data_IF_140516490696
#
_entry.id   IF_140516490696
#
_cell.length_a   1.000
_cell.length_b   1.000
_cell.length_c   1.000
_cell.angle_alpha   90.00
_cell.angle_beta   90.00
_cell.angle_gamma   90.00
#
_symmetry.space_group_name_H-M   'P 1'
#
loop_
_entity.id
_entity.type
_entity.pdbx_description
1 polymer ?
#
# COMPACT_ATOMS: atom_id res chain seq x y z
N UNK A 1 -14.83 5.38 -5.50
CA UNK A 1 -13.89 6.37 -5.50
C UNK A 1 -13.29 5.80 -6.66
N UNK A 2 -12.79 7.05 -7.46
CA UNK A 2 -12.43 6.36 -8.95
C UNK A 2 -10.99 6.65 -8.92
N UNK A 3 -10.11 5.99 -9.67
CA UNK A 3 -8.99 6.33 -10.39
C UNK A 3 -8.55 6.40 -11.47
N UNK A 4 -7.69 7.31 -12.21
CA UNK A 4 -7.51 7.65 -13.38
C UNK A 4 -5.74 7.27 -13.81
N UNK A 5 -5.38 7.33 -14.30
CA UNK A 5 -3.90 7.06 -14.69
C UNK A 5 -4.04 7.74 -16.02
N UNK A 6 -2.28 8.03 -16.31
CA UNK A 6 -1.86 8.01 -17.71
C UNK A 6 -1.19 7.02 -18.12
N UNK A 7 -1.07 6.85 -19.66
CA UNK A 7 -0.38 5.60 -20.21
C UNK A 7 0.73 4.74 -19.66
N UNK A 8 1.45 6.09 -18.90
CA UNK A 8 2.81 5.71 -18.36
C UNK A 8 3.03 5.04 -16.96
N UNK A 9 1.63 4.70 -16.25
CA UNK A 9 1.30 4.58 -14.89
C UNK A 9 0.58 3.63 -15.21
N UNK A 10 0.56 2.45 -14.16
CA UNK A 10 0.03 1.09 -13.83
C UNK A 10 -0.88 1.39 -12.56
N UNK A 11 -2.34 1.49 -12.51
CA UNK A 11 -3.02 0.86 -11.32
C UNK A 11 -2.85 -0.54 -11.27
N UNK A 12 -2.59 -0.55 -10.04
CA UNK A 12 -2.77 -2.05 -9.41
C UNK A 12 -3.58 -2.42 -8.18
N UNK A 13 -4.40 -3.11 -7.53
CA UNK A 13 -5.19 -3.21 -6.51
C UNK A 13 -5.01 -4.75 -5.93
N UNK A 14 -5.34 -4.74 -4.40
CA UNK A 14 -5.22 -5.75 -3.60
C UNK A 14 -6.28 -6.13 -3.22
N UNK A 15 -7.11 -6.75 -2.56
CA UNK A 15 -8.34 -6.85 -1.37
C UNK A 15 -7.74 -8.19 -0.58
N UNK A 16 -7.40 -7.92 0.47
CA UNK A 16 -7.63 -8.71 1.64
C UNK A 16 -8.85 -9.44 2.62
N UNK A 17 -9.52 -10.14 2.62
CA UNK A 17 -9.19 -11.72 2.23
C UNK A 17 -9.37 -11.51 0.37
N UNK A 18 -8.63 -11.92 -0.02
CA UNK A 18 -8.69 -11.97 -1.73
C UNK A 18 -10.13 -12.86 -2.08
N UNK A 19 -10.82 -11.99 -3.05
CA UNK A 19 -11.91 -12.50 -2.95
C UNK A 19 -12.29 -14.30 -3.54
N UNK A 20 -12.59 -15.15 -3.22
CA UNK A 20 -13.19 -16.26 -3.72
C UNK A 20 -13.80 -16.63 -4.63
N UNK A 21 -14.71 -15.54 -4.92
CA UNK A 21 -15.58 -15.63 -6.75
C UNK A 21 -15.08 -14.33 -7.80
N UNK A 22 -14.02 -13.95 -7.79
CA UNK A 22 -14.04 -13.71 -9.20
C UNK A 22 -13.36 -14.38 -9.97
N UNK A 23 -15.01 -14.55 -10.99
CA UNK A 23 -14.34 -14.55 -12.14
C UNK A 23 -13.48 -14.02 -13.26
N UNK A 24 -12.45 -14.50 -13.84
CA UNK A 24 -11.63 -13.88 -14.24
C UNK A 24 -11.91 -12.35 -14.85
N UNK A 25 -11.57 -11.14 -14.55
CA UNK A 25 -12.70 -10.48 -15.43
C UNK A 25 -11.55 -9.99 -16.47
N UNK A 26 -11.95 -10.38 -17.72
CA UNK A 26 -11.90 -10.11 -19.32
C UNK A 26 -11.58 -8.88 -19.65
N UNK A 27 -11.14 -7.95 -18.90
CA UNK A 27 -11.52 -6.48 -19.52
C UNK A 27 -10.49 -6.28 -19.13
N UNK A 28 -9.14 -6.82 -18.45
CA UNK A 28 -8.17 -5.93 -18.38
C UNK A 28 -7.25 -7.08 -19.47
N UNK A 29 -7.20 -7.41 -20.33
CA UNK A 29 -5.95 -7.95 -21.50
C UNK A 29 -5.05 -7.20 -21.41
N UNK A 30 -3.85 -6.73 -20.17
CA UNK A 30 -2.28 -7.04 -20.28
C UNK A 30 -2.79 -8.12 -19.68
N UNK A 31 -1.85 -9.26 -20.00
CA UNK A 31 -0.95 -10.18 -19.18
C UNK A 31 0.05 -9.19 -18.79
N UNK A 32 -0.34 -8.46 -17.35
CA UNK A 32 0.61 -7.97 -16.30
C UNK A 32 1.59 -9.09 -16.43
N UNK A 33 2.65 -8.80 -17.01
CA UNK A 33 4.04 -9.57 -17.47
C UNK A 33 4.16 -10.09 -15.53
N UNK A 34 4.28 -9.46 -14.71
CA UNK A 34 4.42 -9.26 -13.15
C UNK A 34 3.15 -9.56 -12.41
N UNK A 35 2.10 -9.92 -12.84
CA UNK A 35 0.71 -10.00 -11.85
C UNK A 35 1.42 -10.39 -9.85
N UNK A 36 2.18 -11.43 -10.03
CA UNK A 36 2.13 -12.07 -8.76
C UNK A 36 3.13 -10.96 -7.93
N UNK A 37 4.05 -10.50 -8.77
CA UNK A 37 5.20 -9.33 -7.99
C UNK A 37 3.97 -8.15 -8.40
N UNK A 38 3.50 -7.70 -8.37
CA UNK A 38 2.46 -6.77 -8.43
C UNK A 38 1.78 -6.61 -6.34
N UNK A 39 0.66 -8.31 -6.87
CA UNK A 39 0.11 -8.32 -5.60
C UNK A 39 0.59 -8.81 -4.71
N UNK A 40 2.21 -9.20 -4.60
CA UNK A 40 3.03 -9.40 -3.22
C UNK A 40 3.58 -7.70 -2.50
N UNK A 41 3.84 -6.80 -3.25
CA UNK A 41 3.53 -5.23 -3.39
C UNK A 41 2.49 -4.99 -2.19
N UNK A 42 1.51 -5.40 -3.09
CA UNK A 42 0.03 -4.78 -1.99
C UNK A 42 -0.15 -5.50 -0.95
N UNK A 43 0.43 -6.96 -1.17
CA UNK A 43 0.01 -7.27 0.57
C UNK A 43 1.22 -6.99 1.03
N UNK A 44 2.90 -6.47 1.09
CA UNK A 44 3.17 -6.05 1.96
C UNK A 44 2.62 -4.48 2.65
N UNK A 45 2.03 -3.84 1.22
CA UNK A 45 1.39 -2.54 1.96
C UNK A 45 0.38 -2.24 2.95
N UNK A 46 -0.25 -4.05 2.62
CA UNK A 46 -1.73 -4.46 3.75
C UNK A 46 -0.93 -4.65 5.12
N UNK A 47 -0.22 -5.80 4.66
CA UNK A 47 0.50 -6.07 5.93
C UNK A 47 0.94 -5.85 7.12
N UNK A 48 3.02 -4.42 6.37
CA UNK A 48 3.33 -3.93 7.26
C UNK A 48 2.74 -2.44 7.12
N UNK A 49 1.52 -2.14 6.74
CA UNK A 49 0.96 -0.79 7.35
C UNK A 49 2.44 0.15 7.15
N UNK A 50 2.86 0.63 5.45
CA UNK A 50 4.29 1.32 5.72
C UNK A 50 3.20 2.87 6.09
N UNK A 51 4.41 3.89 6.23
CA UNK A 51 3.77 5.59 6.70
C UNK A 51 3.87 6.06 5.44
N UNK A 52 4.74 5.44 4.81
CA UNK A 52 5.61 6.69 3.74
C UNK A 52 6.47 5.56 2.76
N UNK A 53 6.62 6.08 1.11
CA UNK A 53 7.06 5.19 0.34
C UNK A 53 8.43 4.93 0.65
N UNK A 54 9.14 6.04 0.80
CA UNK A 54 10.52 6.56 0.91
C UNK A 54 11.25 6.88 -0.28
N UNK A 55 12.29 7.58 0.39
CA UNK A 55 14.04 8.07 -1.04
C UNK A 55 15.06 7.44 -0.84
N UNK A 56 15.28 6.94 -1.55
CA UNK A 56 16.91 6.32 -1.74
C UNK A 56 17.64 7.33 -0.98
N UNK A 57 17.65 8.41 -1.21
CA UNK A 57 18.75 8.75 -1.14
C UNK A 57 18.78 9.75 -0.10
N UNK A 58 17.68 9.87 0.61
CA UNK A 58 17.02 10.65 2.02
C UNK A 58 16.61 9.99 3.10
N UNK A 59 15.75 8.86 3.12
CA UNK A 59 15.71 8.12 3.90
C UNK A 59 16.43 6.88 4.14
N UNK A 60 17.20 6.56 5.78
CA UNK A 60 17.88 5.61 6.36
C UNK A 60 16.85 4.74 6.68
N UNK A 61 17.27 3.18 6.74
CA UNK A 61 16.37 2.67 7.66
C UNK A 61 16.44 2.94 9.12
N UNK A 62 15.27 1.84 9.57
CA UNK A 62 15.57 1.93 10.83
C UNK A 62 15.94 0.83 11.38
N UNK A 63 16.69 1.13 12.83
CA UNK A 63 17.52 0.51 13.34
C UNK A 63 17.09 -0.81 13.98
N UNK A 64 15.94 -0.98 13.88
CA UNK A 64 15.13 -2.18 14.08
C UNK A 64 13.94 -2.42 12.83
N UNK A 65 14.14 -3.93 12.24
CA UNK A 65 13.75 -3.69 11.41
C UNK A 65 12.24 -4.14 11.18
N UNK A 66 11.54 -4.37 12.62
CA UNK A 66 9.89 -4.60 12.68
C UNK A 66 9.68 -3.31 12.70
N UNK A 67 10.21 -2.21 13.53
CA UNK A 67 9.55 -0.88 13.37
C UNK A 67 9.56 0.20 11.91
N UNK A 68 9.66 -0.64 11.01
CA UNK A 68 10.18 0.09 9.43
C UNK A 68 9.01 0.66 9.20
N UNK A 69 8.98 1.82 8.72
CA UNK A 69 7.62 2.42 8.19
C UNK A 69 7.88 2.88 6.68
N UNK A 70 9.04 2.81 6.89
CA UNK A 70 9.58 3.29 5.43
C UNK A 70 9.32 2.37 4.23
N UNK A 71 8.55 1.98 2.91
CA UNK A 71 8.10 0.96 2.48
C UNK A 71 9.66 0.45 1.73
N UNK A 72 10.20 1.34 1.44
CA UNK A 72 11.61 1.09 0.49
C UNK A 72 12.08 0.02 1.42
N UNK A 73 12.43 0.62 2.63
CA UNK A 73 13.37 0.00 3.30
C UNK A 73 13.09 -1.60 4.38
N UNK A 74 11.64 -1.95 4.08
CA UNK A 74 10.89 -2.89 5.05
C UNK A 74 11.55 -4.43 3.75
N UNK A 75 11.95 -5.68 4.59
CA UNK A 75 11.95 -7.00 4.50
C UNK A 75 10.68 -7.23 3.41
N UNK A 76 11.02 -7.58 2.15
CA UNK A 76 10.08 -8.09 1.17
C UNK A 76 9.71 -9.55 2.04
N UNK A 77 8.26 -9.80 1.61
CA UNK A 77 7.76 -11.06 1.93
C UNK A 77 7.70 -12.41 1.46
N UNK A 78 7.95 -11.72 0.25
CA UNK A 78 8.42 -13.07 -0.12
C UNK A 78 10.30 -13.62 -0.42
N UNK A 79 11.04 -12.61 0.22
CA UNK A 79 12.37 -12.74 0.54
C UNK A 79 13.08 -12.08 1.36
N UNK A 80 13.27 -12.68 2.24
CA UNK A 80 13.42 -11.79 3.41
C UNK A 80 15.50 -11.38 2.90
N UNK A 81 15.80 -11.88 2.37
CA UNK A 81 17.31 -11.85 2.40
C UNK A 81 16.91 -10.00 1.30
N UNK A 82 16.47 -9.55 0.64
CA UNK A 82 15.78 -8.26 0.19
C UNK A 82 14.67 -7.50 0.43
N UNK A 83 15.11 -5.74 0.43
CA UNK A 83 14.17 -5.53 0.60
C UNK A 83 13.10 -4.90 -0.16
N UNK A 84 12.01 -4.46 -0.15
CA UNK A 84 11.50 -3.93 -0.74
C UNK A 84 11.55 -3.23 -2.16
N UNK A 85 12.93 -2.06 -1.63
CA UNK A 85 13.13 -1.64 -2.75
C UNK A 85 14.36 -1.63 -3.30
N UNK A 86 15.05 -2.63 -3.07
CA UNK A 86 15.72 -3.87 -4.06
C UNK A 86 14.94 -4.25 -4.87
N UNK A 87 13.54 -5.18 -4.59
CA UNK A 87 13.12 -5.62 -5.51
C UNK A 87 12.03 -4.86 -6.89
N UNK A 88 11.94 -3.57 -5.86
CA UNK A 88 11.19 -2.66 -6.86
C UNK A 88 12.25 -2.23 -8.18
N UNK A 89 13.72 -1.69 -7.81
CA UNK A 89 14.98 -1.48 -8.45
C UNK A 89 15.04 -2.83 -9.74
N UNK A 90 15.08 -4.50 -8.92
CA UNK A 90 15.47 -5.10 -10.14
C UNK A 90 14.16 -5.69 -11.27
N UNK A 91 12.97 -4.72 -10.71
CA UNK A 91 11.81 -4.96 -11.48
C UNK A 91 11.76 -3.92 -12.66
N UNK A 92 12.69 -2.59 -12.43
CA UNK A 92 12.70 -1.25 -13.16
C UNK A 92 10.94 -0.65 -12.76
N UNK A 93 10.94 -0.91 -11.47
CA UNK A 93 9.51 -0.26 -10.98
C UNK A 93 9.59 0.49 -9.89
N UNK A 94 8.51 2.01 -10.03
CA UNK A 94 8.93 2.59 -8.97
C UNK A 94 6.94 2.90 -8.22
N UNK A 95 7.33 2.74 -6.74
CA UNK A 95 5.72 3.35 -6.52
C UNK A 95 5.59 4.63 -6.32
N UNK A 96 4.75 5.09 -6.83
CA UNK A 96 4.80 6.57 -6.95
C UNK A 96 3.35 6.89 -5.93
N UNK A 97 2.87 6.52 -5.66
CA UNK A 97 1.44 6.19 -4.53
C UNK A 97 1.09 5.18 -4.34
N UNK A 98 0.49 5.28 -2.84
CA UNK A 98 -0.47 3.74 -2.60
C UNK A 98 -1.59 4.46 -1.78
N UNK A 99 -3.07 3.80 -2.02
CA UNK A 99 -3.77 4.00 -0.49
C UNK A 99 -4.39 2.66 -0.08
N UNK A 100 -4.25 2.69 1.31
CA UNK A 100 -4.17 1.16 2.26
C UNK A 100 -5.55 1.94 2.70
N UNK A 101 -6.33 0.84 2.51
CA UNK A 101 -8.00 0.71 3.15
C UNK A 101 -8.31 0.01 4.46
N UNK A 102 -8.45 -0.01 5.96
CA UNK A 102 -8.86 -1.33 6.69
C UNK A 102 -10.22 -0.70 6.89
N UNK A 103 -10.67 -1.90 7.20
CA UNK A 103 -12.29 -2.32 7.31
C UNK A 103 -12.20 -1.55 9.02
N UNK A 104 -12.99 -0.98 8.91
CA UNK A 104 -13.31 -0.22 10.33
C UNK A 104 -12.45 0.69 11.14
N UNK A 105 -11.44 1.16 10.03
CA UNK A 105 -10.45 2.67 10.28
C UNK A 105 -11.11 3.64 10.76
N UNK A 106 -11.16 4.39 11.83
CA UNK A 106 -11.27 5.09 12.58
C UNK A 106 -10.40 6.46 11.70
N UNK A 107 -11.66 7.31 10.63
CA UNK A 107 -11.21 8.63 10.39
C UNK A 107 -10.68 9.43 11.38
N UNK A 108 -9.79 9.73 11.60
CA UNK A 108 -9.03 10.77 12.58
C UNK A 108 -10.36 12.42 12.62
N UNK A 109 -10.22 12.42 11.35
CA UNK A 109 -10.85 13.64 11.52
C UNK A 109 -12.33 13.32 11.74
N UNK A 110 -12.92 12.47 11.30
CA UNK A 110 -14.58 11.98 11.95
C UNK A 110 -14.30 11.83 13.24
N UNK A 111 -13.39 11.51 14.22
CA UNK A 111 -13.68 11.28 15.80
C UNK A 111 -13.79 12.82 16.13
N UNK A 112 -12.63 13.61 16.11
CA UNK A 112 -12.35 14.76 16.42
C UNK A 112 -13.90 15.64 16.24
N UNK A 113 -14.52 15.68 15.08
CA UNK A 113 -15.51 16.36 14.75
C UNK A 113 -16.46 15.95 15.67
N UNK A 114 -16.97 14.44 15.56
CA UNK A 114 -17.45 14.00 16.83
C UNK A 114 -17.85 14.59 18.02
N UNK A 115 -16.04 14.16 18.75
CA UNK A 115 -16.28 14.86 19.81
C UNK A 115 -16.75 16.09 20.53
N UNK A 116 -15.84 17.44 19.26
CA UNK A 116 -16.40 18.15 19.46
C UNK A 116 -17.81 18.77 19.47
N UNK A 117 -18.62 17.74 18.11
CA UNK A 117 -20.11 17.83 18.56
C UNK A 117 -21.01 17.91 19.83
N UNK A 118 -20.24 16.85 20.71
CA UNK A 118 -21.04 16.22 21.68
C UNK A 118 -20.52 16.93 22.65
N UNK A 119 -19.60 18.32 22.94
CA UNK A 119 -19.60 19.25 24.01
C UNK A 119 -20.30 20.40 23.87
N UNK A 120 -20.61 20.63 22.32
CA UNK A 120 -21.55 21.81 21.97
C UNK A 120 -22.75 21.84 22.23
N UNK A 121 -23.64 20.52 23.21
CA UNK A 121 -24.90 20.11 23.58
C UNK A 121 -25.19 20.22 24.50
N UNK A 122 -23.82 20.97 25.80
CA UNK A 122 -24.36 20.55 26.73
C UNK A 122 -24.55 22.22 27.78
N UNK A 123 -24.43 23.46 26.86
CA UNK A 123 -24.53 24.60 27.60
C UNK A 123 -26.20 25.02 27.27
#
# INVERSE_FOLDING_TARGET
>A
MCFKVNNDLKLVGYAHPAPTNVGTTEGITQKLLDFEFHKSICQQIVGMKPVKIGEYDKDKPAENKDDETCLIHQEYLLDADKTVGEVLQEHSCEIVDYHRFECGEQTERSLEAIIRSQHQSSN
#
